data_IF_808480973638
#
_entry.id   IF_808480973638
#
_cell.length_a   1.000
_cell.length_b   1.000
_cell.length_c   1.000
_cell.angle_alpha   90.00
_cell.angle_beta   90.00
_cell.angle_gamma   90.00
#
_symmetry.space_group_name_H-M   'P 1'
#
loop_
_entity.id
_entity.type
_entity.pdbx_description
1 polymer ?
#
# COMPACT_ATOMS: atom_id res chain seq x y z
N UNK A 1 -10.36 29.21 6.65
CA UNK A 1 -10.71 27.93 5.84
C UNK A 1 -10.67 28.64 4.13
N UNK A 2 -11.24 29.40 3.79
CA UNK A 2 -11.50 29.49 2.47
C UNK A 2 -9.59 29.40 1.89
N UNK A 3 -8.91 30.22 2.42
CA UNK A 3 -7.64 30.08 2.04
C UNK A 3 -6.47 28.85 1.93
N UNK A 4 -7.34 27.68 2.63
CA UNK A 4 -7.16 26.31 3.05
C UNK A 4 -7.56 25.42 1.44
N UNK A 5 -9.18 25.91 1.62
CA UNK A 5 -9.70 25.19 0.30
C UNK A 5 -9.18 25.32 -1.32
N UNK A 6 -8.76 26.53 -1.69
CA UNK A 6 -7.67 27.00 -2.24
C UNK A 6 -6.50 26.11 -2.62
N UNK A 7 -5.37 25.94 -1.42
CA UNK A 7 -4.45 25.53 -1.30
C UNK A 7 -4.69 24.12 -1.81
N UNK A 8 -5.95 23.19 -1.27
CA UNK A 8 -5.84 21.35 -1.33
C UNK A 8 -6.86 21.69 -2.92
N UNK A 9 -6.94 22.52 -3.44
CA UNK A 9 -7.34 22.43 -5.11
C UNK A 9 -5.96 21.84 -5.82
N UNK A 10 -4.75 22.00 -5.68
CA UNK A 10 -3.53 21.71 -5.95
C UNK A 10 -2.77 20.92 -5.21
N UNK A 11 -3.64 19.95 -4.43
CA UNK A 11 -3.37 18.68 -3.80
C UNK A 11 -3.50 17.12 -4.52
N UNK A 12 -2.22 17.54 -5.39
CA UNK A 12 -2.28 16.34 -6.57
C UNK A 12 -1.48 14.72 -6.15
N UNK A 13 -0.96 15.01 -6.12
CA UNK A 13 0.28 14.06 -5.24
C UNK A 13 0.38 13.91 -4.10
N UNK A 14 -0.50 13.82 -2.77
CA UNK A 14 -0.40 13.85 -2.13
C UNK A 14 -0.57 12.16 -0.95
N UNK A 15 -0.18 11.78 -0.06
CA UNK A 15 -0.49 10.65 0.64
C UNK A 15 -1.91 10.89 0.81
N UNK A 16 -2.61 9.33 0.85
CA UNK A 16 -4.13 9.06 1.54
C UNK A 16 -4.26 9.72 2.61
N UNK A 17 -5.29 10.40 2.80
CA UNK A 17 -6.11 11.21 4.04
C UNK A 17 -6.15 9.91 5.19
N UNK A 18 -5.89 10.47 6.06
CA UNK A 18 -6.08 9.45 7.31
C UNK A 18 -7.14 10.89 7.90
N UNK A 19 -8.79 10.20 7.85
CA UNK A 19 -9.85 11.12 8.09
C UNK A 19 -9.53 10.77 9.90
N UNK A 20 -9.40 10.27 10.35
CA UNK A 20 -9.27 9.81 12.19
C UNK A 20 -8.38 11.14 12.68
N UNK A 21 -7.30 11.21 11.85
CA UNK A 21 -6.48 12.12 11.94
C UNK A 21 -6.71 13.59 11.75
N UNK A 22 -7.66 13.94 10.60
CA UNK A 22 -8.27 15.08 10.20
C UNK A 22 -9.28 15.79 11.11
N UNK A 23 -10.11 14.73 11.48
CA UNK A 23 -11.02 14.98 13.00
C UNK A 23 -10.92 15.76 14.20
N UNK A 24 -9.63 14.58 14.53
CA UNK A 24 -8.88 15.24 15.98
C UNK A 24 -8.38 16.17 15.65
N UNK A 25 -7.75 16.75 14.38
CA UNK A 25 -6.97 18.48 14.55
C UNK A 25 -8.29 19.32 14.14
N UNK A 26 -9.40 19.05 13.42
CA UNK A 26 -10.32 19.71 13.82
C UNK A 26 -10.92 20.10 14.89
N UNK A 27 -11.46 19.06 15.78
CA UNK A 27 -11.53 19.07 17.03
C UNK A 27 -10.76 19.90 18.15
N UNK A 28 -9.18 19.72 17.64
CA UNK A 28 -8.25 20.57 18.50
C UNK A 28 -9.03 21.94 17.58
N UNK A 29 -8.89 22.65 16.82
CA UNK A 29 -8.79 23.45 16.45
C UNK A 29 -10.34 24.45 16.76
N UNK A 30 -11.20 23.58 17.21
CA UNK A 30 -12.36 24.33 17.37
C UNK A 30 -12.85 24.42 18.96
N UNK A 31 -11.80 23.76 19.72
CA UNK A 31 -11.78 23.62 21.21
C UNK A 31 -11.10 24.76 21.45
N UNK A 32 -10.22 25.51 20.60
CA UNK A 32 -9.37 26.27 20.83
C UNK A 32 -7.84 26.01 21.08
N UNK A 33 -7.88 24.50 21.35
CA UNK A 33 -6.72 23.90 21.62
C UNK A 33 -5.35 23.62 20.45
N UNK A 34 -5.35 24.48 19.67
CA UNK A 34 -4.79 24.45 18.29
C UNK A 34 -3.32 25.09 18.48
N UNK A 35 -2.11 25.28 18.72
CA UNK A 35 -0.75 25.51 18.98
C UNK A 35 -0.62 25.22 17.50
N UNK A 36 0.40 26.98 16.85
CA UNK A 36 1.21 27.28 16.03
C UNK A 36 2.68 26.12 16.47
N UNK A 37 3.04 25.44 15.93
CA UNK A 37 4.17 24.79 15.52
C UNK A 37 4.84 25.16 14.62
N UNK A 38 6.27 24.39 14.69
CA UNK A 38 7.17 24.86 13.43
C UNK A 38 6.95 23.73 12.31
N UNK A 39 5.74 22.80 12.65
CA UNK A 39 5.06 22.34 11.43
C UNK A 39 4.32 22.97 10.60
N UNK A 40 4.65 23.33 9.61
CA UNK A 40 3.16 24.40 8.54
C UNK A 40 2.74 24.16 7.52
N UNK A 41 2.46 24.50 6.71
CA UNK A 41 1.96 24.57 5.40
C UNK A 41 3.22 24.19 4.18
N UNK A 42 3.47 23.66 3.39
CA UNK A 42 4.41 24.08 2.61
C UNK A 42 3.97 23.65 0.67
N UNK A 43 4.45 25.01 0.55
CA UNK A 43 4.11 24.82 -0.98
C UNK A 43 4.93 25.51 -2.17
N UNK A 44 5.24 24.58 -3.09
CA UNK A 44 6.04 24.74 -4.34
C UNK A 44 5.86 25.82 -4.94
N UNK A 45 6.84 26.26 -5.88
CA UNK A 45 6.87 27.33 -6.68
C UNK A 45 6.06 27.88 -8.02
N UNK A 46 5.46 26.35 -8.31
CA UNK A 46 4.52 26.17 -9.07
C UNK A 46 2.74 26.48 -8.12
N UNK A 47 3.39 26.43 -7.09
CA UNK A 47 1.68 26.50 -5.97
C UNK A 47 0.91 25.13 -5.98
N UNK A 48 1.95 23.99 -6.07
CA UNK A 48 1.49 22.84 -5.54
C UNK A 48 1.51 22.32 -3.99
N UNK A 49 0.80 21.63 -3.13
CA UNK A 49 0.75 21.67 -1.76
C UNK A 49 1.84 20.59 -1.41
N UNK A 50 2.98 20.98 -1.02
CA UNK A 50 3.86 19.95 -0.83
C UNK A 50 4.01 19.33 1.15
N UNK A 51 3.15 19.89 1.50
CA UNK A 51 3.49 19.42 2.75
C UNK A 51 1.78 20.20 3.79
N UNK A 52 1.59 18.96 4.42
CA UNK A 52 -0.01 20.23 5.21
C UNK A 52 -1.31 19.37 4.98
N UNK A 53 -1.71 18.69 4.37
CA UNK A 53 -2.78 18.29 4.01
C UNK A 53 -3.67 18.18 4.63
N UNK A 54 -3.14 17.26 5.71
CA UNK A 54 -4.29 17.05 6.79
C UNK A 54 -4.71 18.36 7.44
N UNK A 55 -3.42 19.55 7.70
CA UNK A 55 -3.96 20.38 8.71
C UNK A 55 -4.94 21.64 7.78
N UNK A 56 -4.58 21.47 6.70
CA UNK A 56 -5.70 22.39 5.56
C UNK A 56 -7.15 21.40 5.70
N UNK A 57 -7.07 20.12 5.38
CA UNK A 57 -8.54 19.47 5.39
C UNK A 57 -9.21 20.00 7.47
N UNK A 58 -8.33 19.88 7.75
CA UNK A 58 -9.03 20.12 9.66
C UNK A 58 -9.45 21.57 9.42
N UNK A 59 -8.40 22.45 9.03
CA UNK A 59 -9.03 24.06 9.07
C UNK A 59 -10.23 23.69 7.80
N UNK A 60 -10.55 23.15 6.91
CA UNK A 60 -11.64 23.28 5.98
C UNK A 60 -12.97 22.52 7.15
N UNK A 61 -12.43 21.54 7.56
CA UNK A 61 -13.72 20.39 8.22
C UNK A 61 -14.19 21.60 9.62
N UNK A 62 -13.36 22.06 10.10
CA UNK A 62 -13.48 22.73 11.18
C UNK A 62 -14.07 24.44 11.49
N UNK A 63 -14.26 24.68 9.90
CA UNK A 63 -14.72 25.70 9.79
C UNK A 63 -13.87 26.99 10.40
N UNK A 64 -12.83 26.71 11.54
CA UNK A 64 -12.28 27.97 12.53
C UNK A 64 -11.08 28.55 11.65
N UNK A 65 -11.05 30.21 11.62
CA UNK A 65 -9.54 30.47 11.30
C UNK A 65 -8.03 30.12 12.73
N UNK A 66 -7.07 29.80 11.95
CA UNK A 66 -6.22 29.68 12.86
C UNK A 66 -5.27 29.72 12.05
N UNK A 67 -4.24 30.31 13.36
CA UNK A 67 -2.41 30.80 12.58
C UNK A 67 -1.48 29.65 12.29
N UNK A 68 -1.20 29.49 11.53
CA UNK A 68 0.03 28.36 11.00
C UNK A 68 1.07 28.97 9.94
N UNK A 69 2.20 28.19 10.09
CA UNK A 69 3.25 29.10 9.29
C UNK A 69 3.22 28.15 8.13
N UNK A 70 3.84 29.11 7.13
CA UNK A 70 3.38 28.86 5.74
C UNK A 70 4.92 29.16 5.29
N UNK A 71 5.15 27.92 4.69
CA UNK A 71 6.63 27.76 3.41
C UNK A 71 6.39 27.85 1.96
N UNK A 72 6.47 28.87 1.41
CA UNK A 72 6.48 29.18 -0.05
C UNK A 72 7.82 28.50 -1.05
N UNK A 73 7.55 28.46 -2.33
CA UNK A 73 8.92 27.84 -2.85
C UNK A 73 9.84 26.60 -2.68
N UNK A 74 8.39 25.78 -1.51
CA UNK A 74 9.01 24.72 -1.16
C UNK A 74 10.03 23.56 -2.12
N UNK A 75 10.81 22.85 -1.80
CA UNK A 75 11.23 21.79 -2.88
C UNK A 75 10.41 20.72 -2.87
N UNK A 76 10.12 19.98 -4.32
CA UNK A 76 8.77 19.00 -4.34
C UNK A 76 10.38 17.97 -3.85
N UNK A 77 10.55 17.66 -2.79
CA UNK A 77 11.30 16.47 -2.31
C UNK A 77 10.65 15.03 -2.12
N UNK A 78 10.54 13.59 -2.72
CA UNK A 78 10.09 12.58 -2.02
C UNK A 78 10.42 12.74 -0.55
N UNK A 79 11.71 13.14 -0.38
CA UNK A 79 12.52 12.77 0.82
C UNK A 79 12.30 13.83 1.92
N UNK A 80 11.33 14.35 2.33
CA UNK A 80 10.89 15.49 2.82
C UNK A 80 10.21 14.67 4.50
N UNK A 81 11.24 14.89 5.21
CA UNK A 81 11.12 14.03 6.86
C UNK A 81 9.76 14.82 7.13
N UNK A 82 8.78 14.30 7.36
CA UNK A 82 7.11 15.04 7.66
C UNK A 82 6.86 14.40 9.43
N UNK A 83 7.74 13.82 10.07
CA UNK A 83 7.76 13.27 11.51
C UNK A 83 6.73 11.99 11.17
N UNK A 84 6.20 11.76 10.32
CA UNK A 84 6.17 10.41 9.91
C UNK A 84 6.78 9.78 8.83
N UNK A 85 7.63 8.96 8.54
CA UNK A 85 8.12 8.21 7.42
C UNK A 85 7.07 7.71 6.79
N UNK A 86 7.46 9.03 5.53
CA UNK A 86 6.71 7.86 4.16
C UNK A 86 6.83 6.38 4.03
N UNK A 87 5.90 5.55 4.11
CA UNK A 87 6.77 4.24 3.59
C UNK A 87 6.37 3.94 2.57
N UNK A 88 6.91 2.97 2.35
CA UNK A 88 7.25 2.85 0.63
C UNK A 88 6.18 3.09 -0.19
N UNK A 89 4.46 2.31 0.18
CA UNK A 89 3.15 2.92 -0.39
C UNK A 89 3.06 4.18 -0.92
N UNK A 90 3.14 4.67 0.27
CA UNK A 90 3.11 6.58 0.07
C UNK A 90 4.18 7.02 -0.92
N UNK A 91 5.29 6.12 -1.13
CA UNK A 91 5.82 6.90 -1.76
C UNK A 91 6.22 6.68 -3.65
N UNK A 92 5.79 5.39 -3.75
CA UNK A 92 5.11 4.49 -4.88
C UNK A 92 3.76 5.26 -5.58
N UNK A 93 2.72 5.60 -4.32
CA UNK A 93 2.02 6.15 -4.86
C UNK A 93 2.07 7.83 -5.48
N UNK A 94 3.18 8.47 -5.10
CA UNK A 94 3.51 9.93 -5.52
C UNK A 94 4.92 9.60 -6.97
N UNK A 95 4.46 8.55 -7.19
CA UNK A 95 5.64 7.93 -8.40
C UNK A 95 4.90 8.90 -9.92
N UNK A 96 5.83 8.93 -10.57
CA UNK A 96 5.41 9.49 -11.95
C UNK A 96 4.47 8.60 -12.86
N UNK A 97 4.28 7.36 -12.27
CA UNK A 97 3.18 6.18 -12.41
C UNK A 97 1.91 6.09 -12.01
N UNK A 98 1.02 5.58 -12.67
CA UNK A 98 -0.82 5.79 -12.11
C UNK A 98 -0.14 3.96 -11.27
N UNK A 99 -0.47 4.55 -9.86
CA UNK A 99 -0.39 2.90 -9.03
C UNK A 99 -1.70 3.17 -8.23
N UNK A 100 -2.30 3.79 -8.58
CA UNK A 100 -3.97 3.31 -7.88
C UNK A 100 -4.34 1.84 -7.94
N UNK A 101 -3.97 1.06 -8.57
CA UNK A 101 -4.27 -0.13 -8.49
C UNK A 101 -3.62 -1.17 -7.97
N UNK A 102 -2.40 -0.37 -7.06
CA UNK A 102 -1.63 -0.97 -5.95
C UNK A 102 -2.05 -0.92 -4.63
N UNK A 103 -1.62 -1.74 -3.76
CA UNK A 103 -2.15 -1.63 -2.14
C UNK A 103 -0.92 -2.62 -1.69
N UNK A 104 -0.63 -2.18 0.04
CA UNK A 104 0.29 -3.05 0.83
C UNK A 104 0.74 -4.13 0.62
N UNK A 105 -0.15 -4.73 0.42
CA UNK A 105 -0.08 -6.18 -0.37
C UNK A 105 1.03 -6.74 -1.75
N UNK A 106 0.62 -6.35 -2.77
CA UNK A 106 1.17 -6.38 -3.97
C UNK A 106 2.38 -5.93 -3.32
N UNK A 107 2.74 -4.49 -3.10
CA UNK A 107 3.89 -3.64 -3.03
C UNK A 107 4.88 -5.18 -1.94
N UNK A 108 4.59 -5.40 -1.15
CA UNK A 108 5.25 -6.23 -0.29
C UNK A 108 5.37 -7.33 -0.60
N UNK A 109 4.73 -8.35 -1.42
CA UNK A 109 4.87 -9.12 -2.35
C UNK A 109 5.93 -8.65 -3.41
N UNK A 110 5.33 -7.67 -4.25
CA UNK A 110 6.82 -7.23 -5.37
C UNK A 110 8.51 -7.52 -4.21
N UNK A 111 8.62 -7.10 -3.29
CA UNK A 111 9.27 -6.77 -2.48
C UNK A 111 9.84 -7.96 -2.22
N UNK A 112 9.15 -8.94 -2.03
CA UNK A 112 9.59 -10.71 -1.83
C UNK A 112 10.09 -10.96 -2.68
N UNK A 113 9.86 -10.82 -4.22
CA UNK A 113 9.92 -11.57 -4.95
C UNK A 113 11.29 -10.68 -5.66
N UNK A 114 11.30 -9.73 -5.52
CA UNK A 114 12.63 -8.85 -5.88
C UNK A 114 14.12 -9.64 -4.82
N UNK A 115 13.76 -9.72 -3.82
CA UNK A 115 14.71 -10.36 -2.99
C UNK A 115 14.89 -11.62 -3.39
N UNK A 116 14.00 -12.83 -3.65
CA UNK A 116 14.18 -13.90 -4.22
C UNK A 116 14.62 -14.43 -5.08
N UNK A 117 13.86 -13.90 -6.36
CA UNK A 117 14.40 -14.32 -7.59
C UNK A 117 15.79 -12.96 -8.15
N UNK A 118 15.55 -11.49 -8.14
CA UNK A 118 16.55 -10.74 -8.62
C UNK A 118 17.74 -10.56 -8.50
N UNK A 119 17.94 -11.24 -6.72
CA UNK A 119 19.03 -10.46 -5.98
C UNK A 119 18.82 -8.67 -5.82
N UNK A 120 18.14 -8.65 -6.14
CA UNK A 120 17.80 -6.95 -6.74
C UNK A 120 16.79 -6.50 -5.46
N UNK A 121 17.45 -5.52 -4.67
CA UNK A 121 16.73 -4.53 -3.97
C UNK A 121 15.84 -3.49 -4.47
N UNK A 122 14.67 -4.37 -4.78
CA UNK A 122 13.21 -3.38 -5.03
C UNK A 122 12.99 -2.53 -3.85
N UNK A 123 13.96 -2.02 -3.11
CA UNK A 123 13.82 -1.35 -1.93
C UNK A 123 13.98 0.11 -2.10
N UNK A 124 14.44 0.49 -3.53
CA UNK A 124 14.38 1.61 -3.92
C UNK A 124 12.94 2.17 -5.03
N UNK A 125 11.93 2.96 -4.68
CA UNK A 125 10.56 3.36 -5.12
C UNK A 125 10.74 3.52 -6.34
N UNK A 126 12.06 4.37 -7.33
CA UNK A 126 12.61 3.94 -9.02
C UNK A 126 12.21 2.82 -9.24
N UNK A 127 12.87 1.86 -8.42
CA UNK A 127 13.33 0.57 -9.36
C UNK A 127 11.91 -0.50 -9.19
N UNK A 128 11.24 -0.39 -7.67
CA UNK A 128 9.80 -0.88 -7.64
C UNK A 128 8.74 -0.05 -8.04
N UNK A 129 8.54 1.00 -8.81
CA UNK A 129 7.76 1.70 -9.52
C UNK A 129 7.81 1.13 -10.94
N UNK A 130 8.75 0.79 -11.85
CA UNK A 130 9.16 0.79 -12.89
C UNK A 130 8.95 -1.28 -13.06
N UNK A 131 9.65 -2.06 -11.73
CA UNK A 131 8.96 -3.51 -11.80
C UNK A 131 7.65 -3.57 -11.85
N UNK A 132 7.09 -3.27 -10.97
CA UNK A 132 5.46 -2.97 -11.43
C UNK A 132 4.96 -2.41 -12.34
N UNK A 133 5.14 -1.65 -13.24
CA UNK A 133 4.96 -1.62 -14.51
C UNK A 133 5.10 -2.22 -15.83
N UNK A 134 6.46 -2.70 -15.30
CA UNK A 134 6.52 -4.13 -16.59
C UNK A 134 5.88 -5.09 -16.27
N UNK A 135 5.31 -5.38 -15.31
CA UNK A 135 4.32 -6.71 -14.91
C UNK A 135 3.08 -6.30 -14.49
N UNK A 136 2.91 -5.25 -14.83
CA UNK A 136 1.02 -4.44 -14.14
C UNK A 136 0.33 -5.80 -14.51
N UNK A 137 0.03 -6.44 -15.96
CA UNK A 137 -0.51 -6.46 -16.38
C UNK A 137 -0.65 -8.65 -16.25
N UNK A 138 0.30 -8.88 -15.48
CA UNK A 138 0.19 -10.21 -14.77
C UNK A 138 -0.12 -10.39 -13.07
N UNK A 139 0.59 -9.27 -12.72
CA UNK A 139 0.13 -8.98 -11.62
C UNK A 139 -1.35 -8.47 -11.13
N UNK A 140 -2.38 -7.65 -11.94
CA UNK A 140 -3.86 -7.74 -12.02
C UNK A 140 -4.59 -8.73 -12.18
N UNK A 141 -3.60 -9.27 -13.24
CA UNK A 141 -4.46 -11.17 -13.78
C UNK A 141 -4.50 -12.10 -12.54
N UNK A 142 -3.27 -12.22 -11.32
CA UNK A 142 -3.14 -12.70 -10.20
C UNK A 142 -3.73 -12.18 -9.32
N UNK A 143 -4.10 -10.77 -9.01
CA UNK A 143 -4.85 -10.58 -7.62
C UNK A 143 -6.13 -10.33 -8.24
N UNK A 144 -6.84 -10.40 -9.60
CA UNK A 144 -8.26 -10.63 -9.74
C UNK A 144 -8.95 -12.30 -9.22
N UNK A 145 -7.84 -13.20 -8.72
CA UNK A 145 -7.56 -14.55 -8.41
C UNK A 145 -8.13 -14.13 -6.79
N UNK A 146 -7.24 -13.15 -5.64
CA UNK A 146 -7.10 -13.09 -5.26
C UNK A 146 -8.93 -12.95 -4.15
N UNK A 147 -9.01 -13.96 -3.42
CA UNK A 147 -10.65 -13.05 -2.92
C UNK A 147 -10.24 -12.59 -1.41
N UNK A 148 -11.40 -11.94 -0.39
CA UNK A 148 -11.06 -11.70 1.01
C UNK A 148 -11.11 -12.85 1.42
N UNK A 149 -10.22 -13.27 2.08
CA UNK A 149 -10.09 -14.53 2.90
C UNK A 149 -10.80 -14.06 4.35
N UNK A 150 -11.57 -15.06 4.76
CA UNK A 150 -12.37 -14.83 6.01
C UNK A 150 -11.13 -15.52 7.42
N UNK A 151 -10.04 -15.99 6.58
CA UNK A 151 -9.03 -16.51 7.36
C UNK A 151 -7.91 -15.98 7.37
N UNK A 152 -7.23 -15.48 8.81
CA UNK A 152 -6.12 -14.81 9.05
C UNK A 152 -4.34 -15.91 8.08
N UNK A 153 -3.92 -14.94 7.25
CA UNK A 153 -2.50 -15.83 6.71
C UNK A 153 -2.79 -16.15 5.36
N UNK A 154 -4.27 -16.48 4.84
CA UNK A 154 -4.35 -16.89 3.11
C UNK A 154 -4.07 -15.70 2.52
N UNK A 155 -4.12 -14.55 2.82
CA UNK A 155 -3.63 -13.50 1.90
C UNK A 155 -2.44 -12.91 2.39
N UNK A 156 -1.62 -13.13 2.49
CA UNK A 156 -0.23 -12.98 2.56
C UNK A 156 0.43 -12.95 1.85
N UNK A 157 1.56 -11.60 1.69
CA UNK A 157 2.07 -10.81 1.31
C UNK A 157 3.12 -12.10 0.18
N UNK A 158 3.32 -13.39 0.75
CA UNK A 158 3.97 -14.88 0.49
C UNK A 158 3.34 -14.81 -0.83
N UNK A 159 2.02 -15.58 -0.42
CA UNK A 159 0.96 -16.37 -1.16
C UNK A 159 0.33 -15.76 -2.20
N UNK A 160 0.36 -13.96 -2.30
CA UNK A 160 0.54 -13.28 -3.12
C UNK A 160 1.17 -13.07 -4.26
N UNK A 161 2.82 -13.29 -3.74
CA UNK A 161 3.56 -13.39 -4.21
C UNK A 161 4.00 -14.50 -5.06
N UNK A 162 3.56 -15.51 -4.67
CA UNK A 162 3.71 -17.16 -5.54
C UNK A 162 2.94 -17.07 -6.81
N UNK A 163 1.70 -16.17 -6.35
CA UNK A 163 0.20 -16.17 -7.29
C UNK A 163 1.02 -15.25 -8.62
N UNK A 164 1.71 -14.13 -8.56
CA UNK A 164 2.32 -13.16 -9.07
C UNK A 164 3.13 -13.91 -10.25
N UNK A 165 4.25 -14.62 -9.52
CA UNK A 165 5.44 -15.55 -9.97
C UNK A 165 4.80 -16.10 -11.02
N UNK A 166 3.71 -17.01 -10.47
CA UNK A 166 2.88 -18.15 -11.28
C UNK A 166 2.32 -17.50 -13.13
N UNK A 167 1.52 -16.24 -12.62
CA UNK A 167 1.66 -15.59 -13.58
C UNK A 167 2.69 -15.30 -14.67
N UNK A 168 3.31 -14.40 -13.90
CA UNK A 168 4.60 -14.50 -14.70
C UNK A 168 5.47 -15.34 -15.71
N UNK A 169 4.84 -16.44 -14.82
CA UNK A 169 6.21 -17.79 -15.63
C UNK A 169 4.42 -18.45 -16.60
N UNK A 170 3.73 -17.06 -17.13
CA UNK A 170 2.50 -17.84 -18.09
C UNK A 170 1.63 -18.99 -17.77
N UNK A 171 1.20 -19.45 -16.17
CA UNK A 171 0.23 -20.26 -15.88
C UNK A 171 -0.46 -19.24 -16.42
N UNK A 172 -1.71 -19.74 -16.91
CA UNK A 172 -3.15 -19.80 -17.53
C UNK A 172 -3.94 -19.54 -16.09
N UNK A 173 -4.31 -18.40 -16.64
CA UNK A 173 -5.49 -17.49 -15.18
C UNK A 173 -6.32 -18.50 -14.44
N UNK A 174 -7.12 -19.46 -15.48
CA UNK A 174 -8.16 -20.50 -15.13
C UNK A 174 -7.67 -21.45 -14.03
N UNK A 175 -6.49 -21.88 -14.00
CA UNK A 175 -5.77 -22.81 -13.13
C UNK A 175 -5.21 -21.95 -11.91
N UNK A 176 -4.73 -20.68 -12.15
CA UNK A 176 -4.35 -19.95 -10.53
C UNK A 176 -5.78 -19.77 -9.95
N UNK A 177 -7.18 -19.28 -10.89
CA UNK A 177 -8.64 -19.15 -10.13
C UNK A 177 -8.85 -20.44 -9.13
N UNK A 178 -9.19 -21.65 -10.25
CA UNK A 178 -9.81 -23.04 -9.81
C UNK A 178 -8.35 -23.22 -8.30
N UNK A 179 -7.24 -23.09 -8.51
CA UNK A 179 -6.70 -23.86 -6.96
C UNK A 179 -6.74 -22.43 -6.28
N UNK A 180 -7.33 -21.03 -6.62
CA UNK A 180 -7.66 -20.45 -5.34
C UNK A 180 -8.96 -20.46 -4.77
N UNK A 181 -9.59 -20.89 -5.79
CA UNK A 181 -10.82 -21.47 -4.68
C UNK A 181 -11.26 -22.77 -4.18
N UNK A 182 -9.88 -23.63 -4.40
CA UNK A 182 -9.85 -24.85 -3.63
C UNK A 182 -9.61 -24.41 -2.69
N UNK A 183 -8.07 -23.75 -2.51
CA UNK A 183 -7.85 -23.27 -1.64
C UNK A 183 -8.27 -21.87 -0.45
N UNK A 184 -9.18 -21.39 -0.96
CA UNK A 184 -10.18 -20.34 0.03
C UNK A 184 -11.02 -21.05 0.74
N UNK A 185 -11.90 -22.35 -0.08
CA UNK A 185 -12.89 -23.19 0.20
C UNK A 185 -12.37 -24.12 1.35
N UNK A 186 -11.35 -25.25 0.90
CA UNK A 186 -10.83 -25.78 1.83
C UNK A 186 -11.43 -27.04 1.31
N UNK A 187 -12.50 -27.32 0.02
CA UNK A 187 -13.08 -27.97 -0.31
C UNK A 187 -13.19 -28.42 -1.82
N UNK A 188 -12.88 -29.62 -2.21
CA UNK A 188 -12.52 -29.78 -3.94
C UNK A 188 -13.30 -31.40 -3.91
N UNK A 189 -14.07 -32.09 -4.45
CA UNK A 189 -14.44 -33.71 -4.69
C UNK A 189 -12.94 -34.00 -5.92
N UNK A 190 -12.27 -33.41 -6.23
CA UNK A 190 -11.47 -33.84 -7.18
C UNK A 190 -9.67 -34.15 -5.86
N UNK A 191 -9.33 -35.57 -6.56
CA UNK A 191 -8.30 -35.99 -5.75
C UNK A 191 -6.98 -35.04 -6.00
N UNK A 192 -6.67 -35.14 -7.35
CA UNK A 192 -5.88 -33.84 -7.82
C UNK A 192 -5.74 -32.33 -7.10
N UNK A 193 -6.79 -31.88 -6.60
CA UNK A 193 -6.54 -30.82 -5.64
C UNK A 193 -6.21 -30.93 -4.23
N UNK A 194 -6.31 -32.09 -3.60
CA UNK A 194 -6.06 -31.74 -2.61
C UNK A 194 -5.23 -30.98 -2.18
N UNK A 195 -3.86 -30.98 -2.93
CA UNK A 195 -2.78 -30.42 -2.19
C UNK A 195 -2.80 -29.26 -1.79
N UNK A 196 -4.14 -28.51 -2.49
CA UNK A 196 -4.42 -26.95 -2.27
C UNK A 196 -4.68 -26.79 -0.79
N UNK A 197 -6.09 -27.59 -0.47
CA UNK A 197 -6.21 -27.85 0.75
C UNK A 197 -5.76 -28.34 1.74
N UNK A 198 -4.08 -29.41 1.32
CA UNK A 198 -3.18 -29.63 2.69
C UNK A 198 -2.39 -28.43 2.59
N UNK A 199 -2.18 -27.34 1.53
CA UNK A 199 -1.14 -26.21 1.99
C UNK A 199 -1.51 -25.49 2.54
N UNK A 200 -3.35 -24.69 2.38
CA UNK A 200 -4.06 -24.03 3.50
C UNK A 200 -4.30 -24.30 4.85
N UNK A 201 -4.56 -25.61 5.06
CA UNK A 201 -3.87 -25.92 6.38
C UNK A 201 -2.98 -25.94 6.60
N UNK A 202 -2.20 -25.96 6.26
CA UNK A 202 -0.74 -25.78 6.93
C UNK A 202 -0.21 -24.64 7.10
N UNK A 203 -0.49 -23.81 5.81
CA UNK A 203 -0.44 -21.94 6.41
C UNK A 203 -1.35 -21.54 7.26
N UNK A 204 -2.32 -21.80 7.81
CA UNK A 204 -2.79 -21.50 8.44
C UNK A 204 -2.12 -22.10 10.46
N UNK A 205 -1.97 -23.22 10.07
CA UNK A 205 -1.11 -23.54 11.24
C UNK A 205 0.33 -22.90 11.81
N UNK A 206 0.57 -22.74 10.74
CA UNK A 206 2.10 -21.91 10.31
C UNK A 206 2.02 -20.31 10.99
N UNK A 207 0.53 -20.01 10.26
CA UNK A 207 0.46 -18.43 10.84
C UNK A 207 0.82 -18.28 12.47
N UNK A 208 0.14 -19.13 13.42
CA UNK A 208 0.13 -18.86 14.47
C UNK A 208 1.26 -19.04 15.38
N UNK A 209 2.36 -19.34 14.18
CA UNK A 209 3.72 -19.38 15.14
C UNK A 209 4.54 -18.36 14.51
N UNK A 210 5.10 -18.60 12.73
CA UNK A 210 5.37 -17.56 12.05
C UNK A 210 4.26 -16.28 12.04
N UNK A 211 5.57 -14.96 12.18
CA UNK A 211 4.98 -13.72 11.97
C UNK A 211 5.99 -13.16 10.81
N UNK A 212 5.13 -11.98 10.24
CA UNK A 212 5.77 -10.49 9.61
C UNK A 212 6.12 -11.56 8.44
N UNK A 213 7.69 -11.27 8.07
CA UNK A 213 8.00 -11.97 7.16
C UNK A 213 8.77 -12.98 6.85
N UNK A 214 8.71 -13.58 8.22
CA UNK A 214 8.89 -15.20 8.65
C UNK A 214 8.25 -15.79 8.14
N UNK A 215 7.25 -15.66 8.26
CA UNK A 215 5.34 -16.09 7.73
C UNK A 215 5.73 -15.70 6.44
N UNK A 216 5.48 -14.71 5.81
CA UNK A 216 5.46 -14.43 4.16
C UNK A 216 6.30 -14.89 3.65
N UNK A 217 7.84 -15.10 3.95
CA UNK A 217 8.95 -15.90 3.16
C UNK A 217 8.22 -17.43 3.05
N UNK A 218 7.88 -17.53 4.44
CA UNK A 218 7.66 -19.31 4.44
C UNK A 218 6.44 -19.73 3.48
N UNK A 219 5.65 -18.87 3.46
CA UNK A 219 4.11 -19.31 2.38
C UNK A 219 4.48 -18.67 1.49
N UNK A 220 5.11 -18.04 0.49
CA UNK A 220 5.92 -18.13 -0.76
C UNK A 220 6.42 -19.18 -0.83
N UNK A 221 7.63 -19.71 -0.67
CA UNK A 221 7.72 -20.73 -0.95
C UNK A 221 7.36 -22.25 -0.76
N UNK A 222 6.44 -22.41 -0.01
CA UNK A 222 5.42 -23.84 0.15
C UNK A 222 4.22 -23.45 -0.81
N UNK A 223 4.20 -22.46 -1.38
CA UNK A 223 2.77 -21.65 -1.90
C UNK A 223 3.42 -22.16 -3.84
N UNK A 224 4.73 -21.98 -4.11
CA UNK A 224 5.62 -21.68 -5.61
C UNK A 224 5.98 -23.01 -5.48
N UNK A 225 5.83 -23.99 -4.67
CA UNK A 225 6.29 -25.46 -4.98
C UNK A 225 5.06 -26.43 -4.86
#
# INVERSE_FOLDING_TARGET
PEQAAKWLERNDNNRNVNVAKVKKMAKDMREGHWDTTHQGIAIASDGTLVDGQHRLLAIVESGVTVRMNVTFNAAKSQHIDSGNIRSMANRVQMSEYDMSWTNNTILSAANLIGRVFAGSNLSHEEALSEWLMKYRTQIESATKCIKKATLPGLNSAGTTAAIIVAAMNDVPAIYIEKFMDVFYSGFTNNEAEHYAIALRDELLRENRVKRGTQYARFAFFRTAN
#
